data_IF_144852813606
#
_entry.id   IF_144852813606
#
_cell.length_a   1.000
_cell.length_b   1.000
_cell.length_c   1.000
_cell.angle_alpha   90.00
_cell.angle_beta   90.00
_cell.angle_gamma   90.00
#
_symmetry.space_group_name_H-M   'P 1'
#
loop_
_entity.id
_entity.type
_entity.pdbx_description
1 polymer ?
#
# COMPACT_ATOMS: atom_id res chain seq x y z
N UNK A 1 11.71 -3.33 -11.20
CA UNK A 1 10.62 -2.26 -10.88
C UNK A 1 11.00 -2.07 -9.91
N UNK A 2 10.21 -0.44 -9.90
CA UNK A 2 10.22 0.78 -8.50
C UNK A 2 9.03 0.66 -8.36
N UNK A 3 8.67 1.08 -6.82
CA UNK A 3 7.47 1.36 -6.47
C UNK A 3 7.64 3.68 -6.72
N UNK A 4 7.01 3.71 -7.28
CA UNK A 4 7.03 5.27 -7.80
C UNK A 4 6.04 5.98 -7.74
N UNK A 5 5.22 5.57 -7.38
CA UNK A 5 3.81 6.42 -6.83
C UNK A 5 2.95 5.72 -5.34
N UNK A 6 2.79 6.31 -4.84
CA UNK A 6 1.60 6.23 -3.84
C UNK A 6 0.74 7.22 -3.54
N UNK A 7 -0.64 6.72 -4.06
CA UNK A 7 -1.36 7.68 -3.26
C UNK A 7 -2.43 6.48 -2.57
N UNK A 8 -2.91 7.72 -1.34
CA UNK A 8 -3.79 6.79 -0.32
C UNK A 8 -4.87 8.00 -0.29
N UNK A 9 -6.25 7.63 0.04
CA UNK A 9 -7.38 8.59 0.56
C UNK A 9 -7.88 7.57 1.85
N UNK A 10 -8.16 8.09 2.71
CA UNK A 10 -8.78 7.57 4.37
C UNK A 10 -8.31 6.97 5.04
N UNK A 11 -6.81 6.79 5.21
CA UNK A 11 -5.81 5.82 5.97
C UNK A 11 -5.45 6.32 7.00
N UNK A 12 -5.91 5.79 8.32
CA UNK A 12 -5.52 6.20 9.63
C UNK A 12 -4.75 7.55 9.45
N UNK A 13 -3.86 7.91 10.03
CA UNK A 13 -3.31 10.05 9.72
C UNK A 13 -2.91 10.97 8.38
N UNK A 14 -3.90 9.92 7.41
CA UNK A 14 -3.61 10.74 6.25
C UNK A 14 -5.20 10.62 5.51
N UNK A 15 -5.56 11.72 5.66
CA UNK A 15 -6.84 11.62 4.49
C UNK A 15 -6.88 11.80 3.31
N UNK A 16 -5.87 12.55 2.69
CA UNK A 16 -5.32 12.72 0.82
C UNK A 16 -4.02 12.70 1.00
N UNK A 17 -3.25 11.89 0.17
CA UNK A 17 -2.04 11.72 0.11
C UNK A 17 -1.57 11.32 -1.11
N UNK A 18 -0.81 12.20 -2.15
CA UNK A 18 -0.09 11.50 -3.64
C UNK A 18 1.16 11.78 -3.27
N UNK A 19 2.24 11.18 -3.45
CA UNK A 19 3.43 10.87 -3.26
C UNK A 19 4.44 10.13 -4.10
N UNK A 20 5.37 10.76 -5.23
CA UNK A 20 5.84 10.86 -6.02
C UNK A 20 7.27 9.68 -5.00
N UNK A 21 7.74 8.77 -5.79
CA UNK A 21 9.43 7.91 -5.09
C UNK A 21 9.96 7.50 -5.96
N UNK A 22 11.16 8.19 -5.64
CA UNK A 22 12.42 7.36 -6.31
C UNK A 22 13.05 6.06 -6.02
N UNK A 23 14.66 6.25 -6.67
CA UNK A 23 15.08 4.96 -5.93
C UNK A 23 15.26 5.05 -4.66
N UNK A 24 15.79 6.81 -3.94
CA UNK A 24 16.34 6.55 -2.78
C UNK A 24 15.44 7.77 -1.97
N UNK A 25 14.22 8.07 -1.31
CA UNK A 25 13.83 8.84 -0.72
C UNK A 25 13.91 9.14 1.15
N UNK A 26 13.99 10.21 1.16
CA UNK A 26 13.75 11.01 2.43
C UNK A 26 12.68 11.78 2.64
N UNK A 27 12.35 11.36 3.52
CA UNK A 27 10.58 11.46 4.04
C UNK A 27 10.76 13.04 5.12
N UNK A 28 10.48 13.99 5.03
CA UNK A 28 10.64 15.20 5.89
C UNK A 28 9.45 15.94 6.06
N UNK A 29 8.58 16.35 7.05
CA UNK A 29 7.44 17.04 6.85
C UNK A 29 7.07 17.28 8.45
N UNK A 30 6.14 18.23 8.89
CA UNK A 30 5.61 18.39 10.06
C UNK A 30 5.16 17.09 11.29
N UNK A 31 5.11 17.88 12.57
CA UNK A 31 4.37 16.39 13.18
C UNK A 31 3.18 16.19 12.91
N UNK A 32 2.10 15.04 12.51
CA UNK A 32 0.95 14.71 12.24
C UNK A 32 0.91 14.69 10.62
N UNK A 33 1.91 15.01 9.63
CA UNK A 33 1.51 14.55 8.20
C UNK A 33 1.03 13.38 7.87
N UNK A 34 1.14 12.68 8.39
CA UNK A 34 0.87 10.77 8.16
C UNK A 34 2.00 10.55 7.70
N UNK A 35 3.04 10.66 7.95
CA UNK A 35 4.82 9.76 7.83
C UNK A 35 4.77 8.32 8.29
N UNK A 36 4.00 8.17 9.51
CA UNK A 36 4.04 7.16 10.16
C UNK A 36 3.11 6.15 9.67
N UNK A 37 1.57 6.94 9.15
CA UNK A 37 0.91 6.12 7.86
C UNK A 37 1.32 5.58 7.05
N UNK A 38 1.83 6.36 6.32
CA UNK A 38 2.86 6.27 4.77
C UNK A 38 3.15 4.77 4.87
N UNK A 39 4.50 4.33 6.16
CA UNK A 39 5.36 3.56 6.22
C UNK A 39 4.53 2.49 7.08
N UNK A 40 3.47 3.17 7.50
CA UNK A 40 2.96 1.70 8.05
C UNK A 40 1.81 1.04 6.77
N UNK A 41 1.41 1.48 5.76
CA UNK A 41 0.81 1.58 4.54
C UNK A 41 1.14 0.45 3.83
N UNK A 42 2.34 0.96 3.35
CA UNK A 42 3.41 0.09 3.03
C UNK A 42 4.14 -1.21 3.50
N UNK A 43 4.40 -1.10 5.06
CA UNK A 43 4.82 -2.22 5.95
C UNK A 43 3.71 -3.40 5.31
N UNK A 44 2.32 -2.86 5.65
CA UNK A 44 0.78 -3.73 5.76
C UNK A 44 0.58 -4.46 4.16
N UNK A 45 0.81 -3.27 3.37
CA UNK A 45 -0.02 -3.77 2.27
C UNK A 45 1.57 -4.78 1.10
N UNK A 46 2.64 -4.37 1.72
CA UNK A 46 3.66 -5.42 0.88
C UNK A 46 4.57 -5.91 2.17
N UNK A 47 3.83 -6.31 3.56
CA UNK A 47 4.71 -7.35 3.90
C UNK A 47 4.84 -8.55 3.66
N UNK A 48 5.61 -9.50 3.54
CA UNK A 48 6.19 -10.65 3.18
C UNK A 48 5.67 -11.91 3.86
N UNK A 49 4.12 -11.42 4.61
CA UNK A 49 3.63 -12.92 5.14
C UNK A 49 2.75 -13.44 3.81
N UNK A 50 2.01 -14.83 4.74
CA UNK A 50 1.45 -15.51 3.85
C UNK A 50 0.60 -15.47 3.17
N UNK A 51 -0.39 -14.65 3.95
CA UNK A 51 -1.68 -13.94 3.81
C UNK A 51 -2.05 -12.12 3.45
N UNK A 52 -2.67 -12.00 2.86
CA UNK A 52 -2.56 -10.81 1.87
C UNK A 52 -3.09 -10.21 2.98
N UNK A 53 -3.03 -8.62 2.93
CA UNK A 53 -3.49 -7.70 3.95
C UNK A 53 -4.77 -7.24 3.99
N UNK A 54 -5.63 -7.54 4.78
CA UNK A 54 -6.58 -7.19 5.03
C UNK A 54 -6.72 -5.81 5.76
N UNK A 55 -8.00 -4.77 5.20
CA UNK A 55 -8.35 -3.54 6.19
C UNK A 55 -9.01 -4.29 7.34
N UNK A 56 -8.61 -3.13 8.63
CA UNK A 56 -9.27 -3.11 10.02
C UNK A 56 -9.81 -1.74 9.75
N UNK A 57 -11.35 -1.90 10.97
CA UNK A 57 -11.86 -0.57 11.14
C UNK A 57 -11.20 0.22 11.26
N UNK A 58 -9.52 0.28 12.76
CA UNK A 58 -8.63 1.52 12.46
C UNK A 58 -7.81 1.92 11.69
N UNK A 59 -7.74 1.01 10.28
CA UNK A 59 -7.56 1.89 9.19
C UNK A 59 -7.97 3.02 8.57
N UNK A 60 -9.40 3.59 9.06
CA UNK A 60 -10.30 4.21 8.50
C UNK A 60 -9.37 5.85 8.67
N UNK A 61 -9.32 6.22 8.22
CA UNK A 61 -9.37 8.29 8.74
C UNK A 61 -10.40 8.32 9.40
N UNK A 62 -10.33 9.26 10.61
CA UNK A 62 -11.20 10.06 11.00
C UNK A 62 -10.70 11.24 11.85
N UNK A 63 -11.37 12.39 11.37
CA UNK A 63 -10.89 13.99 11.90
C UNK A 63 -10.31 13.85 13.38
N UNK A 64 -9.29 14.52 13.30
CA UNK A 64 -9.10 15.05 14.90
C UNK A 64 -10.01 15.06 15.70
N UNK A 65 -10.15 14.72 17.11
CA UNK A 65 -11.32 15.45 17.55
C UNK A 65 -12.44 14.79 17.68
N UNK A 66 -12.83 13.90 16.31
CA UNK A 66 -14.40 13.42 16.19
C UNK A 66 -14.03 11.90 15.51
N UNK A 67 -14.13 11.06 16.62
CA UNK A 67 -13.46 9.73 16.09
C UNK A 67 -15.38 8.96 15.54
N UNK A 68 -16.47 9.79 15.58
CA UNK A 68 -17.66 9.44 14.93
C UNK A 68 -17.49 9.64 13.54
N UNK A 69 -16.90 10.89 13.12
CA UNK A 69 -16.43 11.68 11.83
C UNK A 69 -15.55 10.24 11.04
N UNK A 70 -15.46 8.78 11.44
CA UNK A 70 -14.52 8.00 10.56
C UNK A 70 -15.16 7.93 9.48
N UNK A 71 -14.04 7.82 8.19
CA UNK A 71 -14.36 7.54 6.47
C UNK A 71 -15.07 5.97 7.28
N UNK A 72 -15.79 6.38 6.02
CA UNK A 72 -16.44 4.86 5.20
C UNK A 72 -15.49 3.78 4.35
N UNK A 73 -14.77 4.82 3.71
CA UNK A 73 -14.02 4.55 2.14
C UNK A 73 -12.58 4.27 2.77
N UNK A 74 -11.77 3.76 2.19
CA UNK A 74 -10.36 4.05 1.85
C UNK A 74 -10.11 3.36 0.67
N UNK A 75 -9.07 4.20 0.80
CA UNK A 75 -8.27 3.42 -1.32
C UNK A 75 -6.65 3.62 -0.64
N UNK A 76 -5.48 3.24 -1.03
CA UNK A 76 -4.58 2.58 -1.36
C UNK A 76 -4.37 2.45 -3.01
N UNK A 77 -3.77 3.16 -3.94
CA UNK A 77 -3.01 2.87 -5.09
C UNK A 77 -1.65 2.90 -4.96
N UNK A 78 -0.93 1.66 -5.45
CA UNK A 78 0.70 1.49 -5.65
C UNK A 78 0.76 1.46 -6.92
N UNK A 79 2.04 2.41 -7.56
CA UNK A 79 1.85 2.43 -9.13
C UNK A 79 3.81 2.05 -9.02
N UNK A 80 4.35 0.94 -9.28
CA UNK A 80 4.48 0.14 -9.87
C UNK A 80 5.75 0.63 -11.42
N UNK A 81 6.83 0.85 -11.73
CA UNK A 81 7.23 1.28 -12.91
C UNK A 81 8.00 0.17 -13.25
N UNK A 82 8.24 -0.55 -14.45
CA UNK A 82 9.70 -1.20 -14.48
C UNK A 82 10.88 -0.31 -14.81
N UNK A 83 11.95 -0.88 -14.30
CA UNK A 83 12.95 -0.20 -14.10
C UNK A 83 13.94 0.30 -15.22
N UNK A 84 13.85 -0.68 -16.81
CA UNK A 84 13.99 0.18 -17.38
C UNK A 84 13.00 -0.34 -19.01
N UNK A 85 12.73 0.69 -20.44
CA UNK A 85 12.09 -0.17 -20.85
C UNK A 85 11.92 -1.66 -21.28
N UNK A 86 11.07 -2.35 -21.43
CA UNK A 86 10.99 -3.33 -21.77
C UNK A 86 11.37 -4.34 -20.75
N UNK A 87 11.80 -4.02 -19.25
CA UNK A 87 12.37 -5.15 -18.34
C UNK A 87 10.88 -5.86 -17.95
N UNK A 88 9.38 -5.23 -17.78
CA UNK A 88 8.55 -6.36 -17.92
C UNK A 88 8.84 -8.14 -18.19
N UNK A 89 9.29 -7.98 -19.53
CA UNK A 89 9.27 -9.05 -20.10
C UNK A 89 10.21 -10.47 -19.32
N UNK A 90 11.15 -9.61 -18.19
CA UNK A 90 11.81 -10.95 -18.14
C UNK A 90 11.10 -11.62 -17.35
N UNK A 91 11.60 -13.18 -17.23
CA UNK A 91 10.88 -14.37 -16.66
C UNK A 91 10.19 -14.16 -15.45
N UNK A 92 10.78 -13.25 -14.40
CA UNK A 92 10.18 -13.35 -12.68
C UNK A 92 8.57 -12.87 -12.81
N UNK A 93 8.19 -11.95 -13.95
CA UNK A 93 7.18 -11.03 -14.03
C UNK A 93 6.11 -11.37 -15.11
N UNK A 94 6.51 -12.44 -15.43
CA UNK A 94 5.15 -13.34 -16.02
C UNK A 94 4.18 -13.94 -15.69
N UNK A 95 4.39 -13.82 -14.14
CA UNK A 95 2.76 -14.03 -13.77
C UNK A 95 2.41 -12.65 -13.59
N UNK A 96 2.50 -11.61 -13.91
CA UNK A 96 1.76 -10.42 -13.71
C UNK A 96 1.83 -9.76 -15.47
N UNK A 97 2.14 -10.71 -15.99
CA UNK A 97 1.94 -10.23 -17.45
C UNK A 97 0.85 -9.27 -17.76
N UNK A 98 -0.56 -10.00 -16.92
CA UNK A 98 -1.78 -8.98 -17.70
C UNK A 98 -1.55 -7.75 -17.12
N UNK A 99 -0.88 -7.50 -15.61
CA UNK A 99 -1.33 -6.74 -15.15
C UNK A 99 0.00 -5.39 -15.59
N UNK A 100 0.51 -5.79 -16.55
CA UNK A 100 1.02 -4.22 -16.93
C UNK A 100 0.22 -3.75 -17.94
N UNK A 101 0.29 -2.29 -17.69
CA UNK A 101 0.18 -1.26 -18.10
C UNK A 101 0.81 -0.40 -18.99
N UNK A 102 1.03 -0.12 -20.68
CA UNK A 102 1.96 0.41 -21.23
C UNK A 102 1.68 2.16 -20.66
N UNK A 103 2.44 2.97 -20.85
CA UNK A 103 2.32 4.52 -20.30
C UNK A 103 2.86 5.03 -21.88
N UNK A 104 2.79 6.55 -22.27
CA UNK A 104 2.68 7.57 -22.92
C UNK A 104 4.34 7.41 -22.75
N UNK A 105 4.91 7.58 -21.63
CA UNK A 105 6.29 7.42 -21.44
C UNK A 105 7.52 6.64 -21.89
N UNK A 106 6.73 5.56 -22.78
CA UNK A 106 7.59 3.84 -23.17
C UNK A 106 7.46 3.16 -21.76
N UNK A 107 7.39 3.69 -20.91
CA UNK A 107 7.47 2.78 -19.50
C UNK A 107 6.06 1.51 -19.45
N UNK A 108 6.45 0.89 -18.66
CA UNK A 108 5.38 -0.20 -18.59
C UNK A 108 4.75 0.00 -16.68
N UNK A 109 3.97 0.27 -16.35
CA UNK A 109 3.21 0.55 -14.97
C UNK A 109 2.47 -0.80 -14.49
N UNK A 110 2.26 -1.29 -12.96
CA UNK A 110 1.24 -1.92 -12.33
C UNK A 110 0.96 -0.66 -11.57
N UNK A 111 -0.79 -0.57 -11.57
CA UNK A 111 -1.44 -0.02 -10.94
C UNK A 111 -2.15 -0.95 -9.85
N UNK A 112 -1.66 -1.26 -8.75
CA UNK A 112 -2.37 -2.36 -7.99
C UNK A 112 -2.89 -1.26 -6.82
N UNK A 113 -4.56 -1.64 -6.48
CA UNK A 113 -5.71 -0.73 -6.10
C UNK A 113 -6.01 -1.83 -4.42
N UNK A 114 -5.97 -0.93 -3.40
CA UNK A 114 -6.58 -1.89 -2.52
C UNK A 114 -7.84 -0.67 -2.18
N UNK A 115 -8.63 -1.32 -1.90
CA UNK A 115 -9.82 -0.41 -1.03
C UNK A 115 -10.84 -1.00 0.26
N UNK A 116 -10.83 -0.28 1.39
CA UNK A 116 -11.93 -0.61 2.29
C UNK A 116 -12.94 -0.06 2.19
N UNK A 117 -13.88 -0.64 2.64
CA UNK A 117 -15.27 -0.12 2.83
C UNK A 117 -16.35 -0.47 4.20
N UNK A 118 -16.32 0.34 5.18
CA UNK A 118 -16.60 -0.30 6.44
C UNK A 118 -17.88 -0.04 6.36
N UNK A 119 -19.07 -0.87 6.98
CA UNK A 119 -20.31 -0.92 6.97
C UNK A 119 -20.52 -0.58 8.15
N UNK A 120 -21.63 -0.22 8.16
CA UNK A 120 -22.83 0.37 9.85
C UNK A 120 -22.31 -1.14 11.14
N UNK A 121 -22.68 -2.19 10.88
CA UNK A 121 -22.53 -2.99 11.28
C UNK A 121 -20.70 -3.69 12.01
N UNK A 122 -20.17 -2.52 11.29
CA UNK A 122 -18.64 -2.28 11.93
C UNK A 122 -17.99 -3.60 11.30
N UNK A 123 -18.52 -4.51 10.27
CA UNK A 123 -17.48 -5.45 9.15
C UNK A 123 -17.04 -4.12 8.25
N UNK A 124 -16.08 -5.19 7.87
CA UNK A 124 -15.08 -4.24 7.12
C UNK A 124 -14.28 -5.22 5.61
N UNK A 125 -15.18 -4.94 4.46
CA UNK A 125 -14.48 -5.53 3.44
C UNK A 125 -13.46 -4.87 2.67
N UNK A 126 -12.70 -5.45 2.41
CA UNK A 126 -11.44 -5.29 1.23
C UNK A 126 -11.27 -5.70 0.25
N UNK A 127 -11.08 -5.07 -0.59
CA UNK A 127 -10.93 -5.01 -3.07
C UNK A 127 -9.72 -5.07 -2.75
N UNK A 128 -9.45 -6.15 -3.45
CA UNK A 128 -8.36 -5.57 -4.70
C UNK A 128 -8.68 -5.35 -5.99
N UNK A 129 -7.64 -4.89 -7.17
CA UNK A 129 -7.69 -4.70 -8.15
C UNK A 129 -6.50 -4.46 -9.11
N UNK A 130 -6.27 -4.57 -9.79
CA UNK A 130 -5.21 -3.70 -10.88
C UNK A 130 -6.08 -3.29 -11.77
N UNK A 131 -5.39 -1.72 -11.59
CA UNK A 131 -5.71 -0.78 -13.11
C UNK A 131 -5.31 -0.63 -13.98
N UNK A 132 -5.83 -0.39 -15.38
CA UNK A 132 -5.12 0.29 -16.03
C UNK A 132 -4.90 1.93 -16.13
N UNK A 133 -4.28 2.54 -17.05
CA UNK A 133 -3.97 3.98 -17.45
C UNK A 133 -5.03 4.75 -17.32
N UNK A 134 -6.23 4.37 -17.58
CA UNK A 134 -7.27 4.92 -17.03
C UNK A 134 -7.82 5.04 -15.64
N UNK A 135 -7.49 4.15 -15.21
CA UNK A 135 -8.35 4.24 -13.61
C UNK A 135 -9.12 2.77 -13.27
N UNK A 136 -9.32 1.98 -14.65
CA UNK A 136 -10.09 0.88 -14.49
C UNK A 136 -9.54 -0.29 -14.46
N UNK A 137 -10.39 -1.49 -13.50
CA UNK A 137 -10.21 -2.48 -13.22
C UNK A 137 -9.38 -3.56 -14.38
N UNK A 138 -8.40 -4.22 -14.54
CA UNK A 138 -8.35 -5.32 -15.61
C UNK A 138 -8.28 -6.40 -15.05
N UNK A 139 -9.17 -6.85 -15.96
CA UNK A 139 -9.73 -8.03 -15.73
C UNK A 139 -8.39 -9.55 -15.70
N UNK A 140 -8.26 -10.05 -14.33
CA UNK A 140 -7.37 -10.84 -13.98
C UNK A 140 -7.94 -11.97 -13.15
N UNK A 141 -6.96 -13.51 -13.94
CA UNK A 141 -7.98 -14.52 -13.91
C UNK A 141 -7.57 -14.63 -11.54
N UNK A 142 -6.48 -14.26 -11.34
CA UNK A 142 -6.17 -14.81 -9.98
C UNK A 142 -5.75 -13.77 -9.34
N UNK A 143 -6.56 -12.34 -8.97
CA UNK A 143 -6.05 -11.49 -8.34
C UNK A 143 -5.21 -11.39 -6.96
N UNK A 144 -5.57 -12.53 -6.50
CA UNK A 144 -5.09 -12.53 -4.77
C UNK A 144 -3.44 -13.37 -5.22
N UNK A 145 -3.41 -14.26 -6.36
CA UNK A 145 -1.95 -14.80 -6.41
C UNK A 145 -0.93 -14.00 -7.47
N UNK A 146 -1.36 -13.21 -8.01
CA UNK A 146 -0.57 -12.00 -8.90
C UNK A 146 -0.32 -11.07 -7.46
N UNK A 147 -1.40 -10.42 -7.12
CA UNK A 147 -1.15 -9.49 -5.43
C UNK A 147 0.36 -10.49 -4.84
N UNK A 148 -0.06 -11.38 -4.27
CA UNK A 148 1.22 -12.67 -4.03
C UNK A 148 2.49 -12.16 -4.29
N UNK A 149 2.24 -12.46 -5.76
CA UNK A 149 3.80 -12.14 -6.42
C UNK A 149 4.08 -11.22 -6.73
N UNK A 150 3.22 -9.82 -6.60
CA UNK A 150 3.90 -8.38 -7.04
C UNK A 150 4.81 -8.48 -5.16
N UNK A 151 4.07 -8.86 -3.90
CA UNK A 151 4.28 -8.72 -2.78
C UNK A 151 5.85 -9.45 -2.50
N UNK A 152 5.72 -10.32 -3.22
CA UNK A 152 6.69 -11.04 -2.99
C UNK A 152 8.12 -10.62 -4.13
N UNK A 153 7.98 -10.00 -5.52
CA UNK A 153 8.82 -9.00 -5.48
C UNK A 153 9.26 -7.74 -5.34
N UNK A 154 8.43 -7.04 -4.76
CA UNK A 154 8.27 -5.89 -3.89
C UNK A 154 8.34 -6.04 -1.90
N UNK A 155 8.54 -6.50 -1.42
CA UNK A 155 8.68 -6.47 -0.02
C UNK A 155 9.10 -5.13 0.21
N UNK A 156 8.30 -4.97 1.23
CA UNK A 156 8.54 -3.71 2.36
C UNK A 156 9.09 -4.41 3.09
N UNK A 157 10.53 -4.02 4.17
CA UNK A 157 11.49 -4.69 4.94
C UNK A 157 11.46 -3.26 6.17
N UNK A 158 10.76 -3.09 6.92
CA UNK A 158 10.75 -1.79 8.05
C UNK A 158 12.12 -2.52 9.36
N UNK A 159 13.17 -1.68 8.72
CA UNK A 159 14.27 -2.07 10.05
C UNK A 159 13.96 -1.01 11.06
N UNK A 160 14.06 -1.02 12.06
CA UNK A 160 13.75 -0.26 13.13
C UNK A 160 15.29 -0.61 14.43
N UNK A 161 15.62 -0.21 15.14
CA UNK A 161 16.55 -0.51 16.44
C UNK A 161 16.05 -1.48 16.65
N UNK A 162 16.94 -2.69 17.26
CA UNK A 162 16.60 -3.91 18.16
C UNK A 162 16.26 -3.49 19.30
N UNK A 163 16.82 -2.01 19.98
CA UNK A 163 16.32 -2.14 21.16
C UNK A 163 14.75 -1.47 21.25
N UNK A 164 14.38 -1.46 20.31
CA UNK A 164 12.46 -0.43 20.10
C UNK A 164 11.81 -2.53 20.29
N UNK A 165 12.15 -3.63 19.56
CA UNK A 165 11.95 -4.56 20.01
C UNK A 165 11.87 -5.52 21.21
N UNK A 166 12.82 -5.13 22.34
CA UNK A 166 12.43 -5.85 23.21
C UNK A 166 11.73 -5.44 24.38
N UNK A 167 10.53 -4.43 23.99
CA UNK A 167 9.81 -3.80 24.80
C UNK A 167 8.30 -4.27 24.61
N UNK A 168 7.96 -4.94 22.85
CA UNK A 168 6.79 -5.83 22.74
C UNK A 168 7.20 -7.04 23.55
N UNK A 169 8.19 -7.87 23.48
CA UNK A 169 8.45 -9.21 24.32
C UNK A 169 8.03 -9.30 25.74
N UNK A 170 8.32 -8.17 26.29
CA UNK A 170 8.37 -8.15 27.62
C UNK A 170 7.18 -7.71 28.28
N UNK A 171 6.27 -7.14 27.71
CA UNK A 171 4.60 -6.72 28.50
C UNK A 171 4.79 -5.46 29.38
N UNK A 172 6.06 -4.52 29.19
CA UNK A 172 6.18 -3.13 29.88
C UNK A 172 5.82 -2.48 29.26
N UNK A 173 4.46 -1.91 30.13
CA UNK A 173 4.51 -0.17 29.36
C UNK A 173 5.26 0.74 30.76
N UNK A 174 6.24 1.41 30.60
CA UNK A 174 6.41 2.34 31.43
C UNK A 174 5.00 3.51 31.14
N UNK A 175 4.98 3.76 32.56
CA UNK A 175 3.74 4.77 32.92
C UNK A 175 4.44 6.27 32.48
N UNK A 176 4.59 7.05 32.07
CA UNK A 176 4.42 8.58 32.50
C UNK A 176 3.55 9.47 31.89
#
# INVERSE_FOLDING_TARGET
>A
MILERVEIVGFRGINRLSLMLEQNNVLIGENAWGKSSLLDALTLLLSPESDLYHFERDDFWFPPGDINGREHHLHIILTFRESLPGRHRVRRYRPLEACWTPCTDGYHRIFYRLEGESAEDGSVMTLRSFLDKDGHPIDVEDINDQARHLVRLMPVLRLRDARFMRRIRNGTVPNV
#
